data_IF_795799333546
#
_entry.id   IF_795799333546
#
_cell.length_a   1.000
_cell.length_b   1.000
_cell.length_c   1.000
_cell.angle_alpha   90.00
_cell.angle_beta   90.00
_cell.angle_gamma   90.00
#
_symmetry.space_group_name_H-M   'P 1'
#
loop_
_entity.id
_entity.type
_entity.pdbx_description
1 polymer ?
#
# COMPACT_ATOMS: atom_id res chain seq x y z
N UNK A 1 70.28 -33.50 -8.37
CA UNK A 1 68.77 -32.90 -7.50
C UNK A 1 67.79 -32.40 -8.74
N UNK A 2 66.62 -32.85 -8.76
CA UNK A 2 65.20 -32.79 -9.56
C UNK A 2 64.47 -31.16 -9.70
N UNK A 3 64.41 -30.93 -10.96
CA UNK A 3 63.69 -29.68 -10.90
C UNK A 3 62.30 -29.81 -10.70
N UNK A 4 61.63 -29.73 -9.57
CA UNK A 4 59.52 -29.92 -9.76
C UNK A 4 59.15 -28.45 -9.97
N UNK A 5 58.30 -29.10 -11.48
CA UNK A 5 57.57 -27.76 -12.33
C UNK A 5 56.07 -28.03 -11.57
N UNK A 6 55.60 -26.75 -11.53
CA UNK A 6 54.55 -26.40 -11.73
C UNK A 6 52.88 -27.43 -11.08
N UNK A 7 51.78 -26.86 -10.49
CA UNK A 7 50.78 -26.91 -10.61
C UNK A 7 49.58 -25.26 -10.30
N UNK A 8 49.64 -24.59 -10.89
CA UNK A 8 49.00 -23.46 -10.87
C UNK A 8 47.55 -23.56 -10.95
N UNK A 9 46.81 -23.97 -9.94
CA UNK A 9 45.53 -24.41 -9.66
C UNK A 9 44.56 -22.95 -9.36
N UNK A 10 44.28 -22.74 -10.82
CA UNK A 10 42.93 -21.40 -11.17
C UNK A 10 42.11 -21.98 -10.30
N UNK A 11 41.29 -21.25 -9.18
CA UNK A 11 40.18 -21.25 -8.57
C UNK A 11 39.34 -20.21 -9.61
N UNK A 12 38.45 -20.59 -10.12
CA UNK A 12 37.80 -20.17 -10.84
C UNK A 12 36.26 -19.82 -9.47
N UNK A 13 36.00 -19.28 -8.89
CA UNK A 13 34.97 -18.51 -8.10
C UNK A 13 33.53 -18.29 -8.84
N UNK A 14 32.80 -19.12 -8.74
CA UNK A 14 31.81 -18.81 -9.60
C UNK A 14 30.81 -18.08 -8.37
N UNK A 15 30.93 -16.34 -8.62
CA UNK A 15 29.97 -15.82 -8.37
C UNK A 15 28.56 -16.37 -8.93
N UNK A 16 27.74 -16.98 -7.84
CA UNK A 16 26.75 -17.47 -7.87
C UNK A 16 25.64 -15.59 -7.29
N UNK A 17 26.06 -15.06 -8.28
CA UNK A 17 24.78 -14.20 -8.17
C UNK A 17 23.31 -14.91 -7.90
N UNK A 18 23.03 -14.98 -6.64
CA UNK A 18 21.54 -15.09 -6.26
C UNK A 18 20.38 -13.54 -6.33
N UNK A 19 20.06 -13.63 -7.78
CA UNK A 19 19.21 -13.30 -7.82
C UNK A 19 18.16 -12.63 -6.97
N UNK A 20 18.14 -12.06 -5.93
CA UNK A 20 17.06 -11.34 -5.52
C UNK A 20 15.51 -12.02 -6.35
N UNK A 21 15.61 -13.25 -6.62
CA UNK A 21 14.25 -12.88 -7.32
C UNK A 21 13.56 -12.91 -5.92
N UNK A 22 12.16 -11.87 -6.94
CA UNK A 22 11.02 -10.76 -6.07
C UNK A 22 10.14 -12.25 -6.17
N UNK A 23 9.31 -12.26 -5.25
CA UNK A 23 7.76 -13.08 -5.68
C UNK A 23 7.60 -13.21 -7.19
N UNK A 24 7.58 -14.27 -7.52
CA UNK A 24 6.64 -14.45 -9.03
C UNK A 24 5.32 -15.00 -8.91
N UNK A 25 4.53 -14.98 -7.39
CA UNK A 25 3.40 -14.64 -7.36
C UNK A 25 2.90 -13.26 -7.42
N UNK A 26 1.83 -13.00 -7.27
CA UNK A 26 0.74 -11.75 -7.28
C UNK A 26 -0.34 -12.11 -6.42
N UNK A 27 -0.37 -12.05 -5.23
CA UNK A 27 -1.74 -11.67 -4.48
C UNK A 27 -2.86 -11.42 -4.87
N UNK A 28 -3.55 -12.46 -4.12
CA UNK A 28 -4.84 -11.94 -4.69
C UNK A 28 -5.40 -11.64 -6.39
N UNK A 29 -4.57 -11.68 -7.29
CA UNK A 29 -4.58 -11.40 -8.59
C UNK A 29 -4.15 -10.07 -9.14
N UNK A 30 -2.65 -9.41 -8.68
CA UNK A 30 -2.41 -7.86 -8.54
C UNK A 30 -2.06 -8.02 -9.81
N UNK A 31 -1.86 -9.29 -10.66
CA UNK A 31 -0.90 -9.09 -11.64
C UNK A 31 -1.66 -8.06 -12.74
N UNK A 32 -2.81 -7.69 -13.16
CA UNK A 32 -3.82 -7.68 -13.61
C UNK A 32 -4.63 -6.27 -13.62
N UNK A 33 -5.16 -6.49 -12.13
CA UNK A 33 -5.87 -5.35 -11.61
C UNK A 33 -5.90 -5.01 -10.25
N UNK A 34 -5.94 -3.98 -9.45
CA UNK A 34 -6.35 -4.08 -8.45
C UNK A 34 -7.18 -4.75 -7.79
N UNK A 35 -7.34 -4.87 -6.26
CA UNK A 35 -8.33 -5.55 -5.24
C UNK A 35 -8.67 -5.14 -4.06
N UNK A 36 -9.85 -5.36 -3.83
CA UNK A 36 -9.92 -4.13 -2.34
C UNK A 36 -10.79 -5.12 -1.66
N UNK A 37 -10.58 -4.25 0.02
CA UNK A 37 -11.67 -5.90 0.56
C UNK A 37 -11.77 -4.88 2.17
N UNK A 38 -12.81 -5.26 2.91
CA UNK A 38 -12.57 -4.96 4.16
C UNK A 38 -12.21 -5.71 5.04
N UNK A 39 -11.15 -4.90 6.03
CA UNK A 39 -10.29 -5.91 7.05
C UNK A 39 -11.11 -6.33 8.29
N UNK A 40 -12.04 -5.20 8.26
CA UNK A 40 -12.40 -5.31 9.82
C UNK A 40 -14.20 -4.53 9.26
N UNK A 41 -15.47 -5.46 10.07
CA UNK A 41 -16.73 -4.68 9.90
C UNK A 41 -17.56 -4.19 10.97
N UNK A 42 -17.19 -3.36 11.36
CA UNK A 42 -16.99 -2.13 12.52
C UNK A 42 -18.28 -0.67 12.39
N UNK A 43 -18.20 0.03 12.75
CA UNK A 43 -19.57 0.96 12.64
C UNK A 43 -19.28 1.71 11.87
N UNK A 44 -18.25 1.71 11.11
CA UNK A 44 -18.15 2.23 9.31
C UNK A 44 -18.05 1.11 8.29
N UNK A 45 -19.15 0.76 7.96
CA UNK A 45 -19.21 -0.38 7.07
C UNK A 45 -18.69 0.19 5.43
N UNK A 46 -17.87 -0.81 4.85
CA UNK A 46 -17.27 0.36 3.49
C UNK A 46 -17.60 -1.09 2.64
N UNK A 47 -18.85 -0.42 1.28
CA UNK A 47 -19.40 -1.26 0.77
C UNK A 47 -19.01 -0.72 -1.25
N UNK A 48 -18.13 0.22 -1.03
CA UNK A 48 -17.80 0.41 -2.27
C UNK A 48 -16.28 1.30 -2.01
N UNK A 49 -15.00 0.73 -3.39
CA UNK A 49 -14.29 1.63 -2.91
C UNK A 49 -13.71 2.11 -4.89
N UNK A 50 -13.16 3.19 -5.27
CA UNK A 50 -12.79 4.11 -6.51
C UNK A 50 -11.99 4.22 -6.44
N UNK A 51 -10.50 3.93 -6.85
CA UNK A 51 -9.45 4.49 -7.07
C UNK A 51 -9.59 5.27 -8.31
N UNK A 52 -9.13 6.92 -8.52
CA UNK A 52 -8.53 7.53 -9.60
C UNK A 52 -7.27 8.11 -9.86
N UNK A 53 -6.67 8.36 -10.53
CA UNK A 53 -5.75 9.61 -10.68
C UNK A 53 -6.32 11.07 -10.23
N UNK A 54 -5.10 11.98 -9.77
CA UNK A 54 -5.09 13.26 -9.30
C UNK A 54 -4.76 13.85 -11.08
N UNK A 55 -3.94 13.25 -11.54
CA UNK A 55 -3.96 14.28 -13.26
C UNK A 55 -3.70 12.60 -14.35
N UNK A 56 -4.71 13.13 -15.43
CA UNK A 56 -3.95 11.79 -16.71
C UNK A 56 -5.08 11.02 -16.52
N UNK A 57 -4.75 10.04 -17.34
CA UNK A 57 -5.42 8.54 -17.24
C UNK A 57 -5.02 7.60 -16.78
N UNK A 58 -5.95 6.66 -15.91
CA UNK A 58 -5.86 5.49 -15.14
C UNK A 58 -4.94 4.56 -16.15
N UNK A 59 -4.03 4.22 -15.65
CA UNK A 59 -3.46 2.73 -16.10
C UNK A 59 -2.82 2.12 -15.47
N UNK A 60 -2.67 0.71 -15.79
CA UNK A 60 -2.50 -0.55 -14.68
C UNK A 60 -1.03 -1.08 -15.04
N UNK A 61 -0.01 -1.68 -14.32
CA UNK A 61 0.38 -1.19 -13.29
C UNK A 61 0.00 0.43 -12.64
N UNK A 62 -0.01 0.39 -11.39
CA UNK A 62 0.21 1.72 -10.80
C UNK A 62 1.13 2.51 -11.30
N UNK A 63 1.63 3.89 -11.03
CA UNK A 63 2.70 4.71 -10.73
C UNK A 63 2.64 4.60 -9.91
N UNK A 64 3.22 4.51 -8.54
CA UNK A 64 3.10 5.07 -7.29
C UNK A 64 3.89 6.55 -7.33
N UNK A 65 4.42 6.94 -7.71
CA UNK A 65 5.20 8.50 -8.46
C UNK A 65 3.77 9.55 -8.43
N UNK A 66 2.57 9.14 -9.16
CA UNK A 66 1.66 10.09 -9.40
C UNK A 66 0.92 9.95 -8.10
N UNK A 67 -0.36 10.91 -7.74
CA UNK A 67 -1.12 10.93 -6.60
C UNK A 67 -2.84 10.15 -7.59
N UNK A 68 -3.25 9.68 -6.69
CA UNK A 68 -4.78 9.27 -6.70
C UNK A 68 -5.67 9.77 -5.81
N UNK A 69 -6.42 9.77 -6.37
CA UNK A 69 -8.17 10.33 -5.57
C UNK A 69 -8.57 8.63 -4.62
N UNK A 70 -8.84 8.27 -3.82
CA UNK A 70 -9.92 7.28 -3.07
C UNK A 70 -10.99 7.67 -2.60
N UNK A 71 -12.29 6.98 -3.35
CA UNK A 71 -13.41 7.16 -2.60
C UNK A 71 -14.00 6.18 -2.11
N UNK A 72 -14.58 6.21 -0.74
CA UNK A 72 -14.97 5.03 -0.41
C UNK A 72 -16.58 5.14 -0.01
N UNK A 73 -17.57 4.73 -0.71
CA UNK A 73 -19.50 4.77 0.03
C UNK A 73 -18.82 3.30 1.40
N UNK A 74 -19.21 4.28 2.15
CA UNK A 74 -19.83 3.81 3.98
C UNK A 74 -20.97 3.63 4.30
N UNK A 75 -21.25 2.78 5.05
CA UNK A 75 -22.50 2.92 5.50
C UNK A 75 -22.26 3.11 7.41
N UNK A 76 -22.45 4.70 7.76
CA UNK A 76 -22.22 4.62 9.23
C UNK A 76 -22.96 3.81 10.43
N UNK A 77 -23.41 2.75 11.21
CA UNK A 77 -23.97 2.31 11.84
C UNK A 77 -23.81 2.28 13.50
N UNK A 78 -23.08 4.05 13.62
CA UNK A 78 -22.95 4.76 14.62
C UNK A 78 -23.54 6.13 14.71
N UNK A 79 -23.01 6.53 15.99
CA UNK A 79 -23.02 7.72 16.22
C UNK A 79 -22.75 8.39 15.60
N UNK A 80 -23.05 10.16 14.71
CA UNK A 80 -22.68 10.31 14.28
C UNK A 80 -21.28 11.20 14.50
N UNK A 81 -20.25 11.72 13.80
CA UNK A 81 -18.75 12.46 14.04
C UNK A 81 -18.67 13.28 13.81
N UNK A 82 -17.53 14.34 14.16
CA UNK A 82 -16.53 15.45 13.58
C UNK A 82 -15.46 14.78 13.37
N UNK A 83 -14.99 13.74 14.33
CA UNK A 83 -13.50 12.81 14.33
C UNK A 83 -13.69 11.84 13.70
N UNK A 84 -12.89 12.05 12.60
CA UNK A 84 -12.70 11.17 11.57
C UNK A 84 -11.35 10.86 10.71
N UNK A 85 -10.73 10.33 11.31
CA UNK A 85 -9.27 10.45 11.14
C UNK A 85 -9.06 9.05 10.05
N UNK A 86 -8.11 8.69 9.74
CA UNK A 86 -7.28 8.32 8.69
C UNK A 86 -5.71 7.95 9.05
N UNK A 87 -5.51 6.52 9.20
CA UNK A 87 -3.78 6.44 9.38
C UNK A 87 -3.75 5.35 8.04
N UNK A 88 -2.58 5.35 7.53
CA UNK A 88 -2.28 4.95 6.01
C UNK A 88 -0.73 3.80 6.60
N UNK A 89 -1.17 2.44 6.00
CA UNK A 89 -0.29 1.49 6.38
C UNK A 89 0.30 0.96 5.10
N UNK A 90 1.86 1.34 4.66
CA UNK A 90 1.85 0.64 3.23
C UNK A 90 2.76 -0.69 3.44
N UNK A 91 2.03 -2.00 2.94
CA UNK A 91 3.32 -3.16 3.13
C UNK A 91 3.78 -3.53 1.18
N UNK A 92 4.30 -4.41 1.34
CA UNK A 92 5.21 -5.00 -0.06
C UNK A 92 5.22 -6.51 0.26
N UNK A 93 4.77 -6.81 -0.80
CA UNK A 93 4.64 -8.32 -1.04
C UNK A 93 6.08 -8.79 -1.48
N UNK A 94 6.78 -9.54 -0.38
CA UNK A 94 8.54 -9.91 -0.25
C UNK A 94 8.57 -11.08 -0.49
N UNK A 95 9.61 -11.77 -0.38
CA UNK A 95 10.23 -13.30 -0.08
C UNK A 95 10.69 -13.73 -1.52
N UNK A 96 11.27 -14.84 -1.12
CA UNK A 96 11.31 -15.89 -2.26
C UNK A 96 10.23 -16.89 -2.90
N UNK A 97 10.24 -18.39 -2.43
CA UNK A 97 8.79 -19.22 -2.86
C UNK A 97 8.12 -19.29 -1.45
N UNK A 98 8.16 -18.54 -0.07
CA UNK A 98 7.51 -17.81 0.63
C UNK A 98 6.87 -16.35 0.78
N UNK A 99 6.56 -15.85 -0.34
CA UNK A 99 6.22 -14.95 -0.22
C UNK A 99 5.20 -14.47 0.71
N UNK A 100 5.48 -12.94 1.63
CA UNK A 100 4.71 -12.56 2.82
C UNK A 100 4.45 -10.88 2.96
N UNK A 101 3.82 -10.00 3.29
CA UNK A 101 3.27 -8.99 3.40
C UNK A 101 4.48 -8.46 4.58
N UNK A 102 5.32 -7.43 3.79
CA UNK A 102 6.44 -6.89 4.68
C UNK A 102 5.77 -5.31 4.87
N UNK A 103 5.60 -5.17 6.03
CA UNK A 103 5.46 -3.64 6.43
C UNK A 103 6.42 -2.33 6.50
N UNK A 104 6.42 -1.57 5.07
CA UNK A 104 7.27 -0.58 4.90
C UNK A 104 7.21 0.27 6.34
N UNK A 105 8.56 0.95 6.80
CA UNK A 105 7.91 1.46 7.80
C UNK A 105 8.42 3.36 7.21
N UNK A 106 6.77 3.43 7.55
CA UNK A 106 6.60 4.82 6.65
C UNK A 106 6.89 5.91 8.26
N UNK A 107 7.41 5.39 9.60
CA UNK A 107 7.57 6.03 10.72
C UNK A 107 6.28 7.59 10.84
N UNK A 108 4.90 7.11 10.18
CA UNK A 108 3.71 7.53 10.98
C UNK A 108 4.01 8.99 10.00
N UNK A 109 4.55 9.17 8.70
CA UNK A 109 4.84 10.22 8.36
C UNK A 109 3.70 10.40 7.01
N UNK A 110 2.68 9.70 6.80
CA UNK A 110 1.81 9.43 6.01
C UNK A 110 0.81 8.80 6.75
N UNK A 111 0.74 9.21 8.16
CA UNK A 111 0.01 8.67 9.55
C UNK A 111 -1.08 10.23 9.93
N UNK A 112 -2.08 10.17 9.78
CA UNK A 112 -3.32 11.12 10.43
C UNK A 112 -3.53 11.92 9.92
N UNK A 113 -4.46 11.38 8.79
CA UNK A 113 -5.44 12.77 8.38
C UNK A 113 -6.28 12.76 8.94
N UNK A 114 -7.28 14.03 9.87
CA UNK A 114 -8.50 14.66 9.79
C UNK A 114 -8.70 14.83 8.89
N UNK A 115 -10.11 13.23 7.89
CA UNK A 115 -10.27 13.62 6.87
C UNK A 115 -11.68 15.31 6.99
N UNK A 116 -12.04 15.54 7.94
CA UNK A 116 -12.82 16.23 8.02
C UNK A 116 -12.57 17.47 7.81
N UNK A 117 -11.24 17.83 7.31
CA UNK A 117 -10.45 19.17 7.23
C UNK A 117 -10.10 18.90 5.96
N UNK A 118 -10.42 18.01 5.12
CA UNK A 118 -10.05 17.74 4.00
C UNK A 118 -11.28 17.77 2.85
N UNK A 119 -11.38 16.87 1.96
CA UNK A 119 -12.20 17.03 0.90
C UNK A 119 -13.84 15.74 1.39
N UNK A 120 -13.96 15.74 2.67
CA UNK A 120 -14.63 14.78 3.13
C UNK A 120 -16.13 15.95 3.36
N UNK A 121 -17.50 15.42 3.57
CA UNK A 121 -18.42 16.41 4.28
C UNK A 121 -18.80 15.78 5.86
N UNK A 122 -18.20 16.19 6.67
CA UNK A 122 -18.46 16.03 7.82
C UNK A 122 -20.00 17.30 8.63
N UNK A 123 -20.06 16.48 9.80
CA UNK A 123 -20.05 15.16 10.48
C UNK A 123 -20.08 13.95 9.59
N UNK A 124 -19.93 13.27 9.65
CA UNK A 124 -19.79 11.63 9.37
C UNK A 124 -21.15 10.99 10.25
N UNK A 125 -22.54 11.67 9.21
CA UNK A 125 -24.11 11.11 9.77
C UNK A 125 -24.23 9.88 9.59
N UNK A 126 -24.93 9.69 10.49
CA UNK A 126 -25.42 7.96 10.57
C UNK A 126 -26.34 7.41 8.71
N UNK A 127 -26.23 6.37 8.34
CA UNK A 127 -26.18 6.29 7.35
C UNK A 127 -24.99 6.27 6.55
N UNK A 128 -25.80 6.05 4.96
CA UNK A 128 -25.26 5.77 4.04
C UNK A 128 -24.20 7.46 3.51
N UNK A 129 -22.92 7.34 3.24
CA UNK A 129 -22.22 8.36 2.91
C UNK A 129 -20.67 8.19 1.91
N UNK A 130 -20.54 9.20 1.16
CA UNK A 130 -19.26 9.01 0.84
C UNK A 130 -18.24 9.76 1.02
N UNK A 131 -16.81 9.18 1.44
CA UNK A 131 -16.06 10.02 1.74
C UNK A 131 -14.44 9.86 0.78
N UNK A 132 -13.86 10.93 0.81
CA UNK A 132 -12.61 10.66 -0.25
C UNK A 132 -11.50 11.45 0.34
N UNK A 133 -10.41 11.27 0.12
CA UNK A 133 -8.81 11.34 0.60
C UNK A 133 -7.91 10.59 -0.53
N UNK A 134 -6.84 11.65 -0.53
CA UNK A 134 -5.89 11.76 -1.47
C UNK A 134 -4.75 10.53 -1.06
N UNK A 135 -4.35 9.49 -1.89
CA UNK A 135 -2.90 8.90 -1.62
C UNK A 135 -1.97 9.62 -2.96
N UNK A 136 -1.22 10.10 -2.03
CA UNK A 136 0.35 10.98 -2.32
C UNK A 136 1.36 11.10 -1.84
N UNK A 137 2.06 10.35 -2.61
CA UNK A 137 3.66 10.01 -1.69
C UNK A 137 4.45 10.92 -2.62
N UNK A 138 4.22 12.15 -3.64
CA UNK A 138 4.99 13.21 -4.07
C UNK A 138 5.53 13.66 -2.87
N UNK A 139 4.77 14.13 -1.50
CA UNK A 139 5.61 14.86 -0.83
C UNK A 139 6.26 13.53 0.29
N UNK A 140 6.73 12.93 0.24
CA UNK A 140 7.25 11.56 0.83
C UNK A 140 8.47 10.93 0.18
N UNK A 141 9.41 11.97 -0.02
CA UNK A 141 10.86 11.16 -0.94
C UNK A 141 11.20 9.96 -0.35
N UNK A 142 11.22 10.15 1.39
CA UNK A 142 11.87 9.13 2.06
C UNK A 142 11.00 7.62 1.78
N UNK A 143 9.63 7.35 1.55
CA UNK A 143 8.44 6.50 1.55
C UNK A 143 8.98 6.10 -0.28
N UNK A 144 8.39 6.78 -0.82
CA UNK A 144 9.04 6.97 -2.37
C UNK A 144 10.12 6.01 -2.81
N UNK A 145 11.14 6.44 -1.96
CA UNK A 145 12.61 5.66 -2.40
C UNK A 145 12.71 4.03 -1.40
N UNK A 146 12.02 3.86 -0.78
CA UNK A 146 11.67 2.53 -0.45
C UNK A 146 10.72 1.47 -1.40
N UNK A 147 9.92 2.19 -2.30
CA UNK A 147 8.76 1.80 -3.07
C UNK A 147 9.80 0.90 -4.22
N UNK A 148 9.65 -0.29 -4.12
CA UNK A 148 10.74 -0.87 -5.70
C UNK A 148 9.60 -0.36 -7.17
N UNK A 149 10.31 -1.13 -7.80
CA UNK A 149 9.49 -0.29 -9.12
C UNK A 149 8.82 -2.14 -9.41
N UNK A 150 7.36 -1.93 -10.03
CA UNK A 150 6.97 -3.11 -10.43
C UNK A 150 6.72 -4.23 -9.20
N UNK A 151 6.61 -3.66 -8.20
CA UNK A 151 6.10 -4.42 -7.11
C UNK A 151 4.72 -5.04 -6.43
N UNK A 152 4.26 -5.98 -6.04
CA UNK A 152 3.38 -5.95 -5.02
C UNK A 152 2.65 -5.00 -3.95
N UNK A 153 1.82 -4.13 -3.87
CA UNK A 153 1.70 -3.14 -2.27
C UNK A 153 0.33 -3.80 -2.11
N UNK A 154 0.12 -3.55 -0.76
CA UNK A 154 -1.18 -3.55 0.31
C UNK A 154 -0.62 -2.20 1.16
N UNK A 155 -1.72 -1.19 0.55
CA UNK A 155 -2.18 0.01 1.66
C UNK A 155 -3.77 -0.74 2.22
N UNK A 156 -3.32 -0.37 3.60
CA UNK A 156 -3.85 -0.26 4.55
C UNK A 156 -4.59 0.82 5.15
N UNK A 157 -5.91 1.54 5.36
CA UNK A 157 -6.27 2.24 5.37
C UNK A 157 -7.21 2.12 6.96
N UNK A 158 -6.95 2.51 7.81
CA UNK A 158 -7.86 2.83 9.18
C UNK A 158 -8.21 3.83 9.49
N UNK A 159 -9.46 3.87 9.23
CA UNK A 159 -10.56 4.76 9.51
C UNK A 159 -11.11 4.77 11.06
N UNK A 160 -11.20 5.79 11.48
CA UNK A 160 -11.68 5.90 12.86
C UNK A 160 -12.16 6.86 13.64
N UNK A 161 -13.01 6.97 14.71
CA UNK A 161 -13.15 7.93 15.73
C UNK A 161 -13.15 7.97 16.87
N UNK A 162 -12.29 8.66 17.45
CA UNK A 162 -11.91 8.65 19.22
C UNK A 162 -12.51 9.12 20.15
N UNK A 163 -13.64 9.72 19.58
CA UNK A 163 -14.72 10.55 20.20
C UNK A 163 -15.96 9.07 20.72
N UNK A 164 -16.03 8.37 19.43
CA UNK A 164 -17.58 7.53 19.67
C UNK A 164 -16.49 5.92 19.49
N UNK A 165 -15.25 5.82 19.57
CA UNK A 165 -14.53 4.69 19.06
C UNK A 165 -15.22 3.52 18.29
N UNK A 166 -15.51 4.32 17.11
CA UNK A 166 -15.95 3.79 15.75
C UNK A 166 -14.26 3.15 15.18
N UNK A 167 -14.17 2.42 14.37
CA UNK A 167 -13.21 2.19 13.35
C UNK A 167 -14.18 1.44 12.40
N UNK A 168 -13.02 1.43 11.09
CA UNK A 168 -12.99 0.18 9.86
C UNK A 168 -11.71 0.38 9.28
N UNK A 169 -11.40 -0.65 8.73
CA UNK A 169 -10.04 -0.43 7.82
C UNK A 169 -10.44 -1.52 6.33
N UNK A 170 -9.71 -0.81 5.46
CA UNK A 170 -10.09 -1.23 4.48
C UNK A 170 -8.45 -1.53 3.55
N UNK A 171 -8.20 -2.66 3.09
CA UNK A 171 -7.22 -3.14 2.20
C UNK A 171 -7.00 -2.46 0.52
N UNK A 172 -6.60 -1.96 -0.12
CA UNK A 172 -5.88 -1.88 -1.19
C UNK A 172 -4.55 -2.69 -1.60
N UNK A 173 -4.94 -4.02 -2.87
CA UNK A 173 -3.82 -4.69 -3.09
C UNK A 173 -3.68 -3.95 -4.38
N UNK A 174 -2.47 -3.88 -5.08
CA UNK A 174 -2.18 -3.34 -6.47
C UNK A 174 -0.59 -3.99 -7.00
N UNK A 175 -0.28 -3.78 -7.73
CA UNK A 175 0.68 -4.16 -8.42
C UNK A 175 1.52 -2.51 -8.87
N UNK A 176 2.22 -1.90 -8.88
CA UNK A 176 2.87 -0.39 -9.13
C UNK A 176 4.15 -0.51 -8.38
N UNK A 177 4.67 0.62 -8.42
CA UNK A 177 5.84 1.37 -8.06
C UNK A 177 6.16 2.85 -8.67
N UNK A 178 7.36 2.92 -7.76
CA UNK A 178 8.35 4.16 -8.78
C UNK A 178 8.58 3.77 -10.34
N UNK A 179 8.02 4.74 -11.33
CA UNK A 179 8.43 4.95 -12.94
C UNK A 179 9.06 6.05 -13.03
#
# INVERSE_FOLDING_TARGET
MKYSTIFISTFFILYFSSYIEGCTNYPNGTETKLHWFEMTDYRFKIYNFQLSPLNGTYKYPINLSNGYKIELSLNNTGSETSDFNLDTYIFQWVGNNNCNWFQIPTYHIINTKNLCNGSTTCPVKEGNSKISFNLDLTNYPSITNLLKTDASYQFVFALYSNVNFQSSTVALQIRGGKQ
#
